data_IF_613102197106
#
_entry.id   IF_613102197106
#
_cell.length_a   1.000
_cell.length_b   1.000
_cell.length_c   1.000
_cell.angle_alpha   90.00
_cell.angle_beta   90.00
_cell.angle_gamma   90.00
#
_symmetry.space_group_name_H-M   'P 1'
#
loop_
_entity.id
_entity.type
_entity.pdbx_description
1 polymer ?
#
# COMPACT_ATOMS: atom_id res chain seq x y z
N UNK A 1 -6.58 4.10 -8.19
CA UNK A 1 -6.68 4.92 -9.43
C UNK A 1 -5.44 5.14 -10.23
N UNK A 2 -4.00 4.36 -9.58
CA UNK A 2 -3.17 4.10 -11.24
C UNK A 2 -2.98 2.77 -11.48
N UNK A 3 -2.68 2.39 -10.27
CA UNK A 3 -2.71 0.90 -10.11
C UNK A 3 -3.26 -0.17 -10.60
N UNK A 4 -4.89 -0.03 -10.42
CA UNK A 4 -6.11 -0.93 -10.38
C UNK A 4 -5.99 -1.12 -12.21
N UNK A 5 -5.53 0.08 -12.84
CA UNK A 5 -5.39 0.12 -14.44
C UNK A 5 -4.18 -0.92 -14.53
N UNK A 6 -3.15 -1.13 -14.16
CA UNK A 6 -2.04 -1.43 -13.84
C UNK A 6 -1.98 -3.26 -14.29
N UNK A 7 -2.90 -3.12 -12.87
CA UNK A 7 -3.20 -5.45 -12.85
C UNK A 7 -4.19 -5.57 -13.39
N UNK A 8 -5.15 -4.96 -14.63
CA UNK A 8 -6.47 -5.22 -14.94
C UNK A 8 -7.70 -5.63 -14.05
N UNK A 9 -7.56 -4.58 -12.51
CA UNK A 9 -8.34 -4.79 -12.12
C UNK A 9 -10.10 -3.88 -12.07
N UNK A 10 -11.24 -4.44 -11.88
CA UNK A 10 -12.25 -3.69 -12.46
C UNK A 10 -12.83 -3.75 -11.16
N UNK A 11 -13.54 -2.57 -11.07
CA UNK A 11 -14.35 -2.18 -9.70
C UNK A 11 -16.06 -1.90 -10.42
N UNK A 12 -16.72 -2.52 -9.83
CA UNK A 12 -18.19 -2.10 -10.45
C UNK A 12 -19.22 -1.43 -9.35
N UNK A 13 -18.67 -1.29 -7.96
CA UNK A 13 -18.73 -0.43 -7.12
C UNK A 13 -18.11 0.40 -6.38
N UNK A 14 -18.38 1.93 -6.17
CA UNK A 14 -17.13 2.91 -5.55
C UNK A 14 -16.84 2.11 -3.96
N UNK A 15 -17.29 1.03 -3.52
CA UNK A 15 -17.09 0.85 -1.97
C UNK A 15 -15.74 -0.47 -2.42
N UNK A 16 -16.03 -0.78 -3.11
CA UNK A 16 -14.86 -2.27 -3.76
C UNK A 16 -13.72 -1.29 -3.36
N UNK A 17 -13.66 -0.22 -4.60
CA UNK A 17 -11.91 0.63 -4.52
C UNK A 17 -11.99 0.88 -3.44
N UNK A 18 -13.02 1.58 -2.14
CA UNK A 18 -12.46 1.75 -1.00
C UNK A 18 -11.87 1.20 -0.48
N UNK A 19 -12.61 -0.27 -0.41
CA UNK A 19 -11.89 -1.40 0.31
C UNK A 19 -10.80 -1.99 -0.02
N UNK A 20 -10.26 -2.14 -0.87
CA UNK A 20 -9.18 -2.55 -1.64
C UNK A 20 -7.87 -0.97 -1.45
N UNK A 21 -8.48 -0.35 -1.45
CA UNK A 21 -7.81 0.94 -1.17
C UNK A 21 -6.86 1.39 0.22
N UNK A 22 -7.57 0.66 1.56
CA UNK A 22 -7.34 0.85 2.23
C UNK A 22 -6.77 -0.81 3.11
N UNK A 23 -6.97 -1.81 2.05
CA UNK A 23 -6.50 -3.13 2.63
C UNK A 23 -4.74 -2.42 1.77
N UNK A 24 -4.72 -2.06 0.57
CA UNK A 24 -3.28 -1.84 0.00
C UNK A 24 -2.47 -0.59 1.10
N UNK A 25 -3.30 0.46 1.59
CA UNK A 25 -2.15 1.04 2.54
C UNK A 25 -1.68 0.40 3.58
N UNK A 26 -2.69 -0.35 4.27
CA UNK A 26 -2.29 -1.14 5.29
C UNK A 26 -1.11 -2.20 5.13
N UNK A 27 -1.22 -2.92 4.46
CA UNK A 27 -0.35 -4.14 3.05
C UNK A 27 1.17 -3.18 3.02
N UNK A 28 1.10 -1.94 2.45
CA UNK A 28 2.00 -1.22 1.88
C UNK A 28 2.70 -0.96 3.23
N UNK A 29 2.29 0.14 4.54
CA UNK A 29 2.87 0.68 5.50
C UNK A 29 3.29 -0.62 6.56
N UNK A 30 2.91 -1.67 6.55
CA UNK A 30 2.93 -2.74 7.30
C UNK A 30 3.92 -3.70 7.05
N UNK A 31 4.07 -3.67 5.35
CA UNK A 31 4.55 -5.71 5.14
C UNK A 31 5.01 -5.17 3.98
N UNK A 32 5.36 -3.91 3.40
CA UNK A 32 5.96 -3.87 1.93
C UNK A 32 7.57 -2.82 2.31
N UNK A 33 8.48 -4.08 1.88
CA UNK A 33 9.75 -3.54 2.34
C UNK A 33 10.41 -2.66 1.33
N UNK A 34 10.86 -1.32 1.23
CA UNK A 34 11.96 -1.04 0.31
C UNK A 34 12.94 -0.67 0.63
N UNK A 35 13.87 -0.41 -0.61
CA UNK A 35 15.37 -1.12 -0.65
C UNK A 35 15.69 0.52 0.06
N UNK A 36 15.54 1.89 -0.42
CA UNK A 36 15.47 3.23 0.16
C UNK A 36 15.54 3.22 1.29
N UNK A 37 14.65 2.60 2.17
CA UNK A 37 14.56 2.78 3.40
C UNK A 37 14.95 1.38 4.06
N UNK A 38 16.07 0.56 3.78
CA UNK A 38 16.81 -0.51 4.37
C UNK A 38 16.04 -1.53 4.50
N UNK A 39 15.61 -2.14 3.06
CA UNK A 39 14.40 -3.20 3.24
C UNK A 39 13.61 -2.96 4.54
N UNK A 40 13.62 -2.14 5.12
CA UNK A 40 11.73 -2.48 6.29
C UNK A 40 10.83 -1.58 5.83
N UNK A 41 9.47 -2.20 6.26
CA UNK A 41 8.35 -1.41 6.05
C UNK A 41 8.62 0.14 6.08
N UNK A 42 7.61 1.11 5.59
CA UNK A 42 7.15 2.27 6.37
C UNK A 42 7.23 2.42 7.41
N UNK A 43 6.66 1.83 7.99
CA UNK A 43 5.49 2.04 9.45
C UNK A 43 6.94 2.12 10.18
N UNK A 44 7.64 1.04 10.05
CA UNK A 44 9.18 0.48 10.89
C UNK A 44 9.73 1.55 10.85
N UNK A 45 10.07 2.28 9.88
CA UNK A 45 11.38 3.19 9.48
C UNK A 45 10.77 4.37 10.28
N UNK A 46 9.58 4.84 9.89
CA UNK A 46 9.42 5.91 10.87
C UNK A 46 8.99 6.16 12.34
N UNK A 47 9.19 4.92 13.31
CA UNK A 47 9.31 4.13 14.38
C UNK A 47 10.96 4.70 14.46
N UNK A 48 11.72 4.60 13.92
CA UNK A 48 13.28 4.80 14.42
C UNK A 48 13.57 5.64 14.39
N UNK A 49 14.13 6.38 15.88
CA UNK A 49 15.00 7.55 16.46
C UNK A 49 15.80 7.78 15.29
N UNK A 50 15.48 9.21 15.06
CA UNK A 50 16.69 9.91 14.32
C UNK A 50 18.26 9.96 14.97
#
# INVERSE_FOLDING_TARGET
MKTDVVHGLTFNEDHEIQSASRAYILFYNGTRLHSSLNYVPPAAYERQPA
#
